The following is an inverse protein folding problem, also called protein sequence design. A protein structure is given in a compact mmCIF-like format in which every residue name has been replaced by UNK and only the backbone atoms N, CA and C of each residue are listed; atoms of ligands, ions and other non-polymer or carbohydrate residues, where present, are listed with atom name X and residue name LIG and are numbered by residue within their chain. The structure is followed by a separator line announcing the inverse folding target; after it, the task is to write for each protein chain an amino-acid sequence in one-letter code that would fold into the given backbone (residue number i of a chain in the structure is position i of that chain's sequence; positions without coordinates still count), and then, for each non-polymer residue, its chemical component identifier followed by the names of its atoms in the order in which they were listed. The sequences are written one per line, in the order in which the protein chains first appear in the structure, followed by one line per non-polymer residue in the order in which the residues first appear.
data_IF_291685060595
#
_entry.id   IF_291685060595
#
_cell.length_a   1.000
_cell.length_b   1.000
_cell.length_c   1.000
_cell.angle_alpha   90.00
_cell.angle_beta   90.00
_cell.angle_gamma   90.00
#
_symmetry.space_group_name_H-M   'P 1'
#
loop_
_entity.id
_entity.type
_entity.pdbx_description
1 polymer ?
#
# COMPACT_ATOMS: atom_id res chain seq x y z
N UNK A 1 -5.95 23.73 12.02
CA UNK A 1 -6.17 22.88 10.81
C UNK A 1 -5.38 23.09 9.44
N UNK A 2 -4.68 22.36 8.72
CA UNK A 2 -4.02 22.45 7.65
C UNK A 2 -5.43 23.01 6.32
N UNK A 3 -5.16 23.61 5.64
CA UNK A 3 -6.08 23.74 3.96
C UNK A 3 -6.62 22.95 3.66
N UNK A 4 -5.64 21.69 3.27
CA UNK A 4 -5.64 20.19 2.86
C UNK A 4 -6.48 19.16 3.96
N UNK A 5 -6.70 19.66 5.31
CA UNK A 5 -7.48 18.94 6.45
C UNK A 5 -9.07 19.29 5.96
N UNK A 6 -9.29 20.54 5.85
CA UNK A 6 -10.25 21.14 5.65
C UNK A 6 -11.43 20.99 4.39
N UNK A 7 -10.53 20.83 3.41
CA UNK A 7 -10.89 20.32 1.94
C UNK A 7 -11.44 19.06 2.54
N UNK A 8 -10.40 18.25 2.65
CA UNK A 8 -10.78 16.28 2.75
C UNK A 8 -12.12 16.65 3.63
N UNK A 9 -12.66 17.41 4.62
CA UNK A 9 -13.82 17.35 5.47
C UNK A 9 -14.44 17.77 4.81
N UNK A 10 -14.17 18.88 3.60
CA UNK A 10 -15.85 19.35 3.53
C UNK A 10 -15.98 18.09 2.37
N UNK A 11 -15.21 17.57 1.46
CA UNK A 11 -15.49 17.00 0.34
C UNK A 11 -15.87 15.63 0.81
N UNK A 12 -15.38 14.93 2.13
CA UNK A 12 -16.38 14.06 2.83
C UNK A 12 -17.73 13.84 3.49
N UNK A 13 -17.79 15.08 3.93
CA UNK A 13 -19.54 15.52 4.50
C UNK A 13 -20.52 15.96 2.67
N UNK A 14 -19.85 16.31 1.86
CA UNK A 14 -20.58 16.48 0.94
C UNK A 14 -21.27 15.18 0.47
N UNK A 15 -20.39 14.08 0.49
CA UNK A 15 -20.62 12.99 -0.14
C UNK A 15 -21.04 12.36 0.55
N UNK A 16 -20.99 12.31 2.44
CA UNK A 16 -21.81 11.53 3.33
C UNK A 16 -23.30 12.43 3.13
N UNK A 17 -23.49 13.26 2.96
CA UNK A 17 -25.09 14.22 2.49
C UNK A 17 -25.58 13.96 1.39
N UNK A 18 -25.00 13.85 0.33
CA UNK A 18 -25.56 13.12 -1.21
C UNK A 18 -25.90 11.58 -1.05
N UNK A 19 -24.99 10.72 -0.43
CA UNK A 19 -25.22 9.41 -0.06
C UNK A 19 -26.46 8.93 0.66
N UNK A 20 -26.70 9.84 1.89
CA UNK A 20 -27.90 10.17 2.55
C UNK A 20 -29.21 10.74 1.88
N UNK A 21 -28.94 11.43 0.83
CA UNK A 21 -30.23 12.05 0.25
C UNK A 21 -30.43 11.08 -0.81
N UNK A 22 -29.73 10.44 -1.41
CA UNK A 22 -29.99 9.22 -2.63
C UNK A 22 -30.70 8.26 -1.99
N UNK A 23 -30.41 7.46 -0.74
CA UNK A 23 -30.83 6.64 0.14
C UNK A 23 -31.91 6.40 0.93
N UNK A 24 -32.46 8.21 1.00
CA UNK A 24 -33.93 8.59 1.50
C UNK A 24 -33.70 8.28 3.02
N UNK A 25 -32.43 8.60 3.30
CA UNK A 25 -32.55 8.72 5.18
C UNK A 25 -32.06 9.92 5.37
N UNK A 26 -33.02 10.04 6.49
CA UNK A 26 -32.91 11.29 7.10
C UNK A 26 -31.50 11.34 8.66
N UNK A 27 -30.87 12.21 8.03
CA UNK A 27 -29.38 12.48 8.93
C UNK A 27 -29.80 13.96 9.19
N UNK A 28 -30.03 14.10 10.54
CA UNK A 28 -29.10 15.24 10.56
C UNK A 28 -27.71 15.83 9.81
N UNK A 29 -27.71 16.92 9.45
CA UNK A 29 -26.15 18.11 8.98
C UNK A 29 -25.01 17.63 10.71
N UNK A 30 -25.64 17.87 11.38
CA UNK A 30 -25.03 17.64 12.75
C UNK A 30 -24.27 16.22 13.24
N UNK A 31 -24.79 15.83 12.80
CA UNK A 31 -24.56 13.78 12.50
C UNK A 31 -23.83 13.94 12.05
N UNK A 32 -24.21 14.33 10.97
CA UNK A 32 -23.24 13.78 9.63
C UNK A 32 -21.60 14.47 9.93
N UNK A 33 -21.76 15.76 10.13
CA UNK A 33 -20.46 16.24 10.39
C UNK A 33 -19.66 15.67 11.28
N UNK A 34 -20.59 15.36 12.43
CA UNK A 34 -19.41 13.84 13.40
C UNK A 34 -18.90 12.55 12.71
N UNK A 35 -19.72 12.40 12.02
CA UNK A 35 -19.45 10.88 11.24
C UNK A 35 -18.26 11.56 10.02
N UNK A 36 -18.12 12.68 9.43
CA UNK A 36 -17.17 13.03 8.67
C UNK A 36 -15.71 13.00 9.52
N UNK A 37 -16.21 14.45 10.79
CA UNK A 37 -14.69 14.18 11.76
C UNK A 37 -14.09 12.64 12.25
N UNK A 38 -15.03 11.89 12.32
CA UNK A 38 -14.72 10.55 12.57
C UNK A 38 -13.53 9.51 11.52
N UNK A 39 -14.26 10.14 10.49
CA UNK A 39 -13.54 9.36 9.27
C UNK A 39 -12.41 9.93 9.31
N UNK A 40 -12.03 11.77 8.72
CA UNK A 40 -11.03 12.40 7.95
C UNK A 40 -10.16 12.44 9.00
N UNK A 41 -10.18 12.44 10.07
CA UNK A 41 -9.61 12.17 11.29
C UNK A 41 -8.52 11.32 11.47
N UNK A 42 -8.65 9.67 10.61
CA UNK A 42 -8.22 8.87 10.87
C UNK A 42 -7.46 8.56 9.15
N UNK A 43 -7.94 9.12 8.36
CA UNK A 43 -7.56 9.19 6.96
C UNK A 43 -6.05 10.29 6.47
N UNK A 44 -5.97 10.92 7.50
CA UNK A 44 -4.93 12.09 7.48
C UNK A 44 -3.76 11.62 8.65
N UNK A 45 -3.60 10.52 9.03
CA UNK A 45 -2.54 10.56 9.72
C UNK A 45 -1.25 10.32 9.11
N UNK A 46 -0.26 10.70 9.69
CA UNK A 46 1.49 10.68 8.92
C UNK A 46 1.76 9.55 8.42
N UNK A 47 1.07 8.45 8.43
CA UNK A 47 1.79 7.11 8.02
C UNK A 47 0.84 6.60 6.62
N UNK A 48 -0.19 7.20 6.72
CA UNK A 48 -1.17 6.92 6.00
C UNK A 48 -0.96 7.82 4.46
N UNK A 49 -0.02 6.71 3.76
CA UNK A 49 0.77 7.28 2.25
C UNK A 49 -0.12 6.84 1.25
N UNK A 50 -0.19 5.90 1.16
CA UNK A 50 -1.97 5.16 -0.21
C UNK A 50 -2.46 5.00 0.52
N UNK A 51 -3.23 4.32 1.60
CA UNK A 51 -4.58 4.69 2.34
C UNK A 51 -5.04 6.24 2.67
N UNK A 52 -4.92 6.95 1.59
CA UNK A 52 -5.67 8.73 2.36
C UNK A 52 -6.37 8.76 1.88
N UNK A 53 -6.90 9.85 2.27
CA UNK A 53 -8.29 10.71 1.38
C UNK A 53 -8.68 11.00 0.42
N UNK A 54 -8.05 10.95 -0.24
CA UNK A 54 -7.74 10.75 -1.68
C UNK A 54 -8.37 9.81 -2.22
N UNK A 55 -7.65 8.78 -2.24
CA UNK A 55 -7.94 7.33 -2.33
C UNK A 55 -9.27 6.64 -2.04
N UNK A 56 -9.61 7.70 -0.76
CA UNK A 56 -10.82 6.88 -0.56
C UNK A 56 -12.33 7.70 -1.18
N UNK A 57 -12.16 8.26 -1.85
CA UNK A 57 -13.13 9.21 -2.94
C UNK A 57 -12.78 8.67 -4.08
N UNK A 58 -11.60 7.78 -4.62
CA UNK A 58 -11.44 6.98 -5.48
C UNK A 58 -12.28 5.85 -6.07
N UNK A 59 -11.72 4.64 -4.45
CA UNK A 59 -12.58 3.96 -4.37
C UNK A 59 -14.16 3.94 -3.77
N UNK A 60 -14.68 5.21 -3.27
CA UNK A 60 -16.11 5.19 -3.03
C UNK A 60 -16.54 5.62 -4.51
N UNK A 61 -16.40 6.26 -5.83
CA UNK A 61 -16.36 6.93 -6.98
C UNK A 61 -17.63 7.49 -6.70
N UNK A 62 -18.41 7.83 -7.97
CA UNK A 62 -19.50 9.35 -7.61
C UNK A 62 -21.37 9.11 -7.87
N UNK A 63 -21.76 7.47 -8.48
CA UNK A 63 -22.47 7.31 -8.80
C UNK A 63 -23.73 6.27 -8.49
N UNK A 64 -23.15 5.69 -7.21
CA UNK A 64 -23.81 4.93 -6.24
C UNK A 64 -23.28 5.15 -4.77
N UNK A 65 -24.88 5.44 -3.92
CA UNK A 65 -24.96 6.08 -2.47
C UNK A 65 -24.12 4.77 -1.82
N UNK A 66 -24.20 3.01 -1.96
CA UNK A 66 -23.39 2.24 -1.02
C UNK A 66 -22.50 2.16 -1.53
N UNK A 67 -21.74 2.51 -2.64
CA UNK A 67 -20.73 2.44 -2.87
C UNK A 67 -19.41 3.45 -2.68
N UNK A 68 -20.42 4.65 -2.09
CA UNK A 68 -19.47 5.71 -1.70
C UNK A 68 -19.10 5.76 -0.33
N UNK A 69 -20.57 5.02 0.89
CA UNK A 69 -20.46 4.91 1.67
C UNK A 69 -19.56 4.32 2.01
N UNK A 70 -19.42 2.85 1.28
CA UNK A 70 -18.25 2.21 1.13
C UNK A 70 -16.90 2.13 1.07
N UNK A 71 -16.78 3.17 0.33
CA UNK A 71 -15.35 3.82 -0.21
C UNK A 71 -14.82 4.97 1.13
N UNK A 72 -15.77 5.33 1.51
CA UNK A 72 -15.78 6.26 2.87
C UNK A 72 -15.34 5.58 4.13
N UNK A 73 -15.62 4.49 4.18
CA UNK A 73 -15.45 3.76 5.60
C UNK A 73 -14.57 2.28 5.42
N UNK A 74 -14.11 1.46 4.36
CA UNK A 74 -13.27 0.76 4.65
C UNK A 74 -11.64 0.26 4.83
N UNK A 75 -11.28 1.77 4.87
CA UNK A 75 -10.05 1.55 5.23
C UNK A 75 -9.73 2.47 6.42
N UNK A 76 -10.85 2.90 7.49
CA UNK A 76 -10.70 4.03 8.45
C UNK A 76 -10.09 3.03 9.83
N UNK A 77 -10.11 1.96 10.04
CA UNK A 77 -8.93 0.77 11.14
C UNK A 77 -8.23 0.69 9.99
N UNK A 78 -6.75 0.73 10.14
CA UNK A 78 -5.39 0.06 9.46
C UNK A 78 -4.15 0.11 10.68
N UNK A 79 -4.43 -1.15 11.76
CA UNK A 79 -4.35 -1.32 12.48
C UNK A 79 -2.23 -1.38 12.30
N UNK A 80 -2.18 -2.05 11.70
CA UNK A 80 -0.49 -2.57 11.22
C UNK A 80 -0.17 -0.81 10.66
N UNK A 81 -0.52 -0.48 10.00
CA UNK A 81 -0.40 1.18 9.76
C UNK A 81 -0.01 2.20 10.44
N UNK A 82 -1.31 2.25 11.48
CA UNK A 82 -1.38 3.27 12.64
C UNK A 82 -0.85 2.84 13.56
N UNK A 83 -0.51 1.39 14.15
CA UNK A 83 0.32 1.01 15.19
C UNK A 83 -0.77 0.93 16.01
N UNK A 84 -2.18 1.20 16.28
CA UNK A 84 -3.13 1.16 17.28
C UNK A 84 -4.15 1.28 16.55
N UNK A 85 -5.39 1.07 17.45
CA UNK A 85 -6.87 1.43 17.02
C UNK A 85 -6.73 3.07 17.52
N UNK A 86 -7.58 4.09 16.66
CA UNK A 86 -8.04 5.17 17.28
C UNK A 86 -8.88 5.05 18.16
N UNK A 87 -8.43 6.27 19.31
CA UNK A 87 -9.56 5.99 20.34
C UNK A 87 -10.91 6.38 20.13
N UNK A 88 -11.30 7.38 19.27
CA UNK A 88 -12.70 7.34 19.18
C UNK A 88 -13.20 5.97 18.56
N UNK A 89 -12.69 5.28 17.96
CA UNK A 89 -12.72 3.97 17.21
C UNK A 89 -13.67 2.66 18.73
N UNK A 90 -12.48 2.93 20.06
CA UNK A 90 -12.57 2.08 21.01
C UNK A 90 -13.74 1.73 21.34
N UNK A 91 -14.67 2.77 21.46
CA UNK A 91 -16.33 2.83 22.04
C UNK A 91 -16.98 2.00 21.38
N UNK A 92 -16.60 1.72 19.96
CA UNK A 92 -17.13 0.76 19.31
C UNK A 92 -16.51 -0.59 19.32
N UNK A 93 -15.43 -0.82 19.55
CA UNK A 93 -14.64 -1.92 18.87
C UNK A 93 -14.40 -2.79 20.66
N UNK A 94 -14.01 -2.06 21.33
CA UNK A 94 -13.83 -2.30 22.84
C UNK A 94 -14.79 -3.97 23.51
N UNK A 95 -15.97 -3.37 23.84
CA UNK A 95 -16.68 -4.15 24.03
C UNK A 95 -17.07 -5.47 23.46
N UNK A 96 -16.61 -5.85 21.68
CA UNK A 96 -16.48 -7.04 21.10
C UNK A 96 -15.40 -7.60 20.85
N UNK A 97 -13.94 -6.88 21.16
CA UNK A 97 -12.49 -7.20 21.08
C UNK A 97 -12.00 -7.62 22.22
N UNK A 98 -11.44 -8.54 22.05
CA UNK A 98 -10.14 -8.95 23.22
C UNK A 98 -8.33 -8.68 22.43
N UNK A 99 -7.61 -8.62 23.18
CA UNK A 99 -6.13 -8.41 22.43
C UNK A 99 -4.96 -9.54 23.31
N UNK A 100 -4.38 -10.35 22.91
CA UNK A 100 -3.35 -11.27 23.22
C UNK A 100 -2.29 -10.93 22.62
N UNK A 101 -1.23 -11.14 23.01
CA UNK A 101 0.31 -11.02 22.89
C UNK A 101 0.17 -10.06 21.65
N UNK A 102 -0.63 -9.04 21.16
CA UNK A 102 -0.50 -7.95 20.72
C UNK A 102 -1.76 -8.86 18.76
N UNK A 103 -1.96 -9.89 19.23
CA UNK A 103 -3.26 -10.36 18.52
C UNK A 103 -4.52 -10.08 18.59
N UNK A 104 -5.57 -9.45 17.87
CA UNK A 104 -7.45 -9.54 17.97
C UNK A 104 -7.80 -10.96 18.46
N UNK A 105 -8.47 -11.05 18.96
CA UNK A 105 -9.80 -11.69 18.88
C UNK A 105 -11.05 -11.28 19.02
N UNK A 106 -11.95 -11.74 18.43
CA UNK A 106 -13.26 -11.50 18.88
C UNK A 106 -13.77 -11.95 20.04
N UNK A 107 -14.03 -11.48 20.85
CA UNK A 107 -14.72 -12.43 22.51
C UNK A 107 -15.36 -13.71 21.93
N UNK A 108 -15.87 -14.10 23.52
CA UNK A 108 -16.53 -15.60 23.76
C UNK A 108 -18.38 -14.92 23.47
N UNK A 109 -18.61 -15.92 22.82
CA UNK A 109 -20.39 -15.68 22.65
C UNK A 109 -20.87 -15.26 24.63
N UNK A 110 -20.43 -15.89 25.60
CA UNK A 110 -20.73 -15.17 26.80
C UNK A 110 -20.36 -14.01 27.11
N UNK A 111 -19.14 -13.17 26.65
CA UNK A 111 -18.98 -11.97 26.65
C UNK A 111 -19.12 -10.64 26.04
N UNK A 112 -19.63 -11.39 24.77
CA UNK A 112 -20.22 -10.59 23.60
C UNK A 112 -21.63 -10.03 24.01
N UNK A 113 -21.98 -8.62 23.77
CA UNK A 113 -23.02 -7.70 24.12
C UNK A 113 -24.32 -8.37 23.06
N UNK A 114 -25.12 -8.28 23.68
CA UNK A 114 -26.49 -8.65 22.94
C UNK A 114 -26.66 -7.32 21.57
N UNK A 115 -25.66 -7.60 19.97
CA UNK A 115 -25.72 -6.53 19.66
C UNK A 115 -26.26 -7.48 18.29
N UNK A 116 -27.19 -6.90 17.30
CA UNK A 116 -27.66 -7.40 16.09
C UNK A 116 -26.99 -7.05 15.19
N UNK A 117 -26.50 -5.77 15.11
CA UNK A 117 -25.62 -5.12 14.36
C UNK A 117 -24.16 -5.56 14.19
N UNK A 118 -23.96 -6.01 15.33
CA UNK A 118 -22.10 -6.72 15.05
C UNK A 118 -23.05 -7.76 14.65
N UNK A 119 -23.68 -9.11 15.32
CA UNK A 119 -23.72 -10.28 14.43
C UNK A 119 -23.62 -10.00 12.95
N UNK A 120 -25.01 -9.13 12.67
CA UNK A 120 -25.45 -9.15 11.07
C UNK A 120 -23.82 -8.78 10.15
N UNK A 121 -22.70 -8.07 10.75
CA UNK A 121 -21.20 -7.65 10.17
C UNK A 121 -20.40 -9.33 10.42
N UNK A 122 -20.08 -9.67 11.35
CA UNK A 122 -19.57 -10.81 11.56
C UNK A 122 -20.24 -11.98 10.30
N UNK A 123 -21.69 -12.40 10.35
CA UNK A 123 -22.29 -13.18 10.16
C UNK A 123 -21.93 -12.90 8.15
N UNK A 124 -21.71 -11.58 7.39
CA UNK A 124 -21.13 -11.17 6.42
C UNK A 124 -19.74 -11.03 5.62
N UNK A 125 -18.87 -11.31 6.79
CA UNK A 125 -17.59 -11.64 7.27
C UNK A 125 -17.33 -13.31 7.25
N UNK A 126 -18.56 -13.60 7.80
CA UNK A 126 -18.26 -15.02 7.73
C UNK A 126 -17.62 -15.27 9.30
N UNK A 127 -17.40 -14.47 10.26
CA UNK A 127 -16.52 -14.74 11.14
C UNK A 127 -17.00 -14.89 12.55
N UNK A 128 -16.85 -15.98 13.01
CA UNK A 128 -17.03 -16.22 14.40
C UNK A 128 -16.77 -15.95 15.70
N UNK A 129 -17.40 -15.85 16.92
CA UNK A 129 -16.58 -15.63 18.25
C UNK A 129 -15.48 -16.51 18.49
N UNK A 130 -14.56 -15.70 19.24
CA UNK A 130 -12.93 -16.44 19.20
C UNK A 130 -12.34 -16.97 18.21
N UNK A 131 -12.48 -16.18 17.13
CA UNK A 131 -11.89 -15.89 16.01
C UNK A 131 -10.52 -15.01 16.20
N UNK A 132 -8.86 -15.36 16.09
CA UNK A 132 -8.18 -14.72 16.08
C UNK A 132 -8.22 -14.16 14.72
N UNK A 133 -8.46 -12.52 14.58
CA UNK A 133 -7.92 -11.49 12.99
C UNK A 133 -6.72 -11.23 13.16
N UNK A 134 -6.62 -11.54 11.58
CA UNK A 134 -5.34 -11.46 11.18
C UNK A 134 -5.55 -10.33 9.95
N UNK A 135 -4.14 -9.48 9.56
CA UNK A 135 -4.34 -8.52 8.69
C UNK A 135 -4.24 -9.45 7.49
N UNK A 136 -4.04 -10.52 7.29
CA UNK A 136 -4.09 -11.14 5.60
C UNK A 136 -5.35 -11.76 5.63
N UNK A 137 -6.25 -12.29 6.49
CA UNK A 137 -7.78 -12.03 6.38
C UNK A 137 -8.60 -11.03 6.59
N UNK A 138 -8.62 -9.89 6.34
CA UNK A 138 -9.44 -8.84 6.22
C UNK A 138 -9.99 -8.23 7.80
N UNK A 139 -8.65 -8.27 8.82
CA UNK A 139 -8.82 -8.11 9.98
C UNK A 139 -9.45 -6.43 9.86
N UNK A 140 -8.44 -5.37 9.12
CA UNK A 140 -9.14 -3.72 8.82
C UNK A 140 -10.61 -3.70 8.41
N UNK A 141 -10.59 -4.19 7.37
CA UNK A 141 -12.04 -4.08 6.72
C UNK A 141 -12.75 -4.54 7.71
N UNK A 142 -13.24 -5.63 8.30
CA UNK A 142 -13.76 -5.75 9.24
C UNK A 142 -13.69 -4.75 10.46
N UNK A 143 -12.85 -4.25 11.12
CA UNK A 143 -12.82 -3.42 12.28
C UNK A 143 -13.67 -2.08 11.74
N UNK A 144 -12.95 -1.95 10.46
CA UNK A 144 -13.84 -0.65 9.59
C UNK A 144 -15.24 -1.02 9.32
N UNK A 145 -16.09 -2.12 8.59
CA UNK A 145 -17.19 -2.47 8.84
C UNK A 145 -17.60 -2.48 10.00
N UNK A 146 -17.56 -2.76 10.97
CA UNK A 146 -18.02 -2.66 12.72
C UNK A 146 -18.20 -1.09 12.60
N UNK A 147 -17.26 -0.43 12.83
CA UNK A 147 -16.72 1.11 13.02
C UNK A 147 -18.67 1.98 12.05
N UNK A 148 -18.59 1.13 10.96
CA UNK A 148 -19.28 1.67 9.86
C UNK A 148 -20.78 1.21 10.45
N UNK A 149 -20.99 -0.15 10.71
CA UNK A 149 -22.19 -0.11 10.55
C UNK A 149 -22.73 0.40 12.20
N UNK A 150 -21.97 0.30 12.94
CA UNK A 150 -22.11 0.94 14.15
C UNK A 150 -22.42 3.12 14.00
N UNK A 151 -21.74 3.67 13.79
CA UNK A 151 -21.54 4.93 13.30
C UNK A 151 -22.79 5.37 12.59
N UNK A 152 -23.57 3.82 11.78
CA UNK A 152 -24.80 4.23 10.82
C UNK A 152 -25.90 3.84 11.39
N UNK A 153 -25.93 2.90 12.50
CA UNK A 153 -27.12 1.98 12.95
C UNK A 153 -28.28 2.97 13.61
N UNK A 154 -28.16 3.96 14.16
CA UNK A 154 -29.47 4.83 14.60
C UNK A 154 -29.90 5.65 13.39
N UNK A 155 -29.89 5.20 12.31
CA UNK A 155 -30.45 5.86 10.96
C UNK A 155 -30.83 5.51 9.79
N UNK A 156 -30.04 4.27 9.79
CA UNK A 156 -29.93 3.32 8.65
C UNK A 156 -30.67 2.30 9.12
N UNK A 157 -31.55 1.05 8.24
CA UNK A 157 -31.96 0.22 8.06
C UNK A 157 -31.01 -0.79 8.43
N UNK A 158 -30.98 -2.16 8.96
CA UNK A 158 -30.86 -3.27 8.72
C UNK A 158 -30.03 -3.73 7.51
N UNK A 159 -30.83 -3.75 6.58
CA UNK A 159 -30.69 -3.89 5.01
C UNK A 159 -29.75 -3.03 4.61
N UNK A 160 -29.63 -1.80 4.53
CA UNK A 160 -28.63 -0.89 4.55
C UNK A 160 -27.48 -0.94 4.92
N UNK A 161 -27.46 -1.24 5.93
CA UNK A 161 -25.97 -1.54 7.32
C UNK A 161 -25.39 -3.25 6.54
N UNK A 162 -26.52 -4.27 6.03
CA UNK A 162 -25.47 -5.22 5.38
C UNK A 162 -25.08 -5.46 4.22
N UNK A 163 -25.86 -3.98 3.20
CA UNK A 163 -25.52 -3.94 1.65
C UNK A 163 -23.79 -3.12 1.96
N UNK A 164 -24.14 -2.39 2.61
CA UNK A 164 -22.67 -1.58 3.09
C UNK A 164 -21.75 -2.38 3.29
N UNK A 165 -22.08 -3.21 4.32
CA UNK A 165 -20.40 -4.57 4.70
C UNK A 165 -20.01 -5.17 3.76
N UNK A 166 -21.07 -5.74 2.89
CA UNK A 166 -21.06 -6.40 1.71
C UNK A 166 -19.84 -5.44 1.16
N UNK A 167 -20.20 -4.65 0.34
CA UNK A 167 -18.76 -3.48 -0.34
C UNK A 167 -17.69 -3.92 0.62
N UNK A 168 -17.84 -3.32 2.01
CA UNK A 168 -16.07 -3.44 2.55
C UNK A 168 -16.06 -4.59 2.93
N UNK A 169 -16.63 -5.63 3.20
CA UNK A 169 -16.56 -7.35 2.79
C UNK A 169 -15.23 -7.06 1.64
N UNK A 170 -15.48 -6.65 0.37
CA UNK A 170 -15.39 -7.09 -1.17
C UNK A 170 -13.32 -6.44 -1.11
N UNK A 171 -13.69 -5.38 -0.41
CA UNK A 171 -12.26 -4.94 -0.32
C UNK A 171 -10.97 -5.97 0.20
N UNK A 172 -11.37 -6.72 0.78
CA UNK A 172 -10.19 -7.54 1.13
C UNK A 172 -9.46 -8.33 0.08
N UNK A 173 -8.00 -8.03 0.06
CA UNK A 173 -7.64 -8.28 -1.53
C UNK A 173 -6.98 -9.71 -1.37
N UNK A 174 -6.53 -10.24 -2.49
CA UNK A 174 -6.13 -11.45 -3.24
C UNK A 174 -6.65 -12.50 -2.49
N UNK A 175 -7.63 -12.56 -2.34
CA UNK A 175 -8.35 -14.25 -1.34
C UNK A 175 -8.42 -14.89 -2.70
N UNK A 176 -7.91 -16.09 -2.55
CA UNK A 176 -7.93 -17.21 -3.26
C UNK A 176 -9.31 -17.77 -3.40
N UNK A 177 -9.39 -18.78 -4.47
CA UNK A 177 -10.59 -19.85 -4.65
C UNK A 177 -10.53 -20.25 -3.44
N UNK A 178 -11.64 -20.69 -3.00
CA UNK A 178 -11.96 -21.39 -1.45
C UNK A 178 -11.79 -23.10 -1.91
N UNK A 179 -11.68 -23.88 -0.78
CA UNK A 179 -11.53 -25.16 -1.01
C UNK A 179 -13.02 -26.06 -1.69
N UNK A 180 -14.24 -25.64 -1.62
CA UNK A 180 -15.22 -25.63 -2.37
C UNK A 180 -15.31 -25.10 -3.87
N UNK A 181 -14.20 -24.24 -4.44
CA UNK A 181 -14.30 -24.14 -5.92
C UNK A 181 -14.66 -22.69 -6.34
N UNK A 182 -15.36 -21.82 -4.68
CA UNK A 182 -15.44 -20.49 -5.12
C UNK A 182 -15.24 -19.68 -5.26
N UNK A 183 -15.21 -18.54 -5.56
CA UNK A 183 -14.73 -17.40 -5.76
C UNK A 183 -15.51 -16.28 -4.40
N UNK A 184 -14.30 -15.28 -4.11
CA UNK A 184 -14.61 -14.74 -3.14
C UNK A 184 -16.55 -13.68 -3.10
N UNK A 185 -16.35 -13.14 -4.51
CA UNK A 185 -17.82 -12.88 -4.77
C UNK A 185 -18.98 -13.93 -4.74
N UNK A 186 -18.55 -15.02 -4.95
CA UNK A 186 -19.53 -15.78 -5.07
C UNK A 186 -20.03 -16.79 -3.47
N UNK A 187 -19.06 -16.82 -2.77
CA UNK A 187 -18.79 -16.66 -1.12
C UNK A 187 -20.17 -15.81 -0.61
N UNK A 188 -19.59 -14.38 -0.97
CA UNK A 188 -20.22 -13.11 -0.55
C UNK A 188 -21.71 -13.11 -0.50
N UNK A 189 -22.42 -13.67 -2.30
CA UNK A 189 -23.61 -13.45 -2.74
C UNK A 189 -24.01 -15.14 -1.26
N UNK A 190 -23.61 -16.13 -0.82
CA UNK A 190 -23.90 -17.24 -0.15
C UNK A 190 -24.03 -16.77 1.21
N UNK A 191 -23.17 -15.74 1.98
CA UNK A 191 -23.00 -15.37 3.16
C UNK A 191 -24.41 -14.26 3.07
N UNK A 192 -24.51 -13.68 1.64
CA UNK A 192 -25.98 -12.33 2.19
C UNK A 192 -27.37 -12.93 1.81
N UNK A 193 -27.01 -13.99 1.29
CA UNK A 193 -28.64 -15.08 1.38
C UNK A 193 -28.80 -15.25 2.63
N UNK A 194 -27.59 -16.17 3.70
CA UNK A 194 -27.99 -16.55 4.49
C UNK A 194 -27.89 -15.62 5.97
N UNK A 195 -27.62 -14.91 5.33
CA UNK A 195 -27.87 -13.51 6.54
C UNK A 195 -29.04 -12.78 6.29
N UNK A 196 -29.73 -12.86 5.21
CA UNK A 196 -30.76 -11.67 4.76
C UNK A 196 -31.79 -12.85 5.39
N UNK A 197 -31.89 -14.26 5.56
CA UNK A 197 -32.82 -15.60 6.06
C UNK A 197 -32.41 -14.87 7.64
N UNK A 198 -31.22 -15.34 8.14
CA UNK A 198 -31.37 -15.28 9.71
C UNK A 198 -31.60 -14.34 10.14
N UNK A 199 -31.55 -12.72 9.55
CA UNK A 199 -32.10 -11.82 10.03
C UNK A 199 -33.53 -10.79 9.24
N UNK A 200 -34.11 -11.63 8.71
CA UNK A 200 -35.54 -11.23 7.82
C UNK A 200 -35.14 -9.96 7.71
N UNK A 201 -34.14 -9.61 6.99
CA UNK A 201 -33.84 -8.31 5.98
C UNK A 201 -34.96 -8.34 4.87
N UNK A 202 -35.21 -8.83 4.58
CA UNK A 202 -36.11 -9.08 3.50
C UNK A 202 -35.96 -8.53 1.64
N UNK A 203 -34.11 -8.91 1.48
CA UNK A 203 -33.56 -8.29 0.49
C UNK A 203 -34.32 -9.77 -0.37
N UNK A 204 -34.57 -9.27 -1.65
CA UNK A 204 -34.79 -10.13 -2.79
C UNK A 204 -34.09 -10.75 -3.27
N UNK A 205 -33.59 -11.62 -4.15
CA UNK A 205 -32.44 -11.76 -4.76
C UNK A 205 -31.88 -11.38 -5.49
N UNK A 206 -32.47 -10.69 -6.28
CA UNK A 206 -31.96 -9.58 -7.03
C UNK A 206 -31.13 -8.34 -6.27
N UNK A 207 -32.17 -7.69 -5.49
CA UNK A 207 -31.04 -7.00 -4.47
C UNK A 207 -30.02 -7.30 -3.88
N UNK A 208 -29.91 -8.60 -3.30
CA UNK A 208 -28.52 -9.79 -3.05
C UNK A 208 -27.75 -9.39 -4.25
N UNK A 209 -27.96 -10.04 -5.31
CA UNK A 209 -27.17 -9.73 -6.85
C UNK A 209 -26.50 -8.33 -7.27
N UNK A 210 -27.32 -7.55 -6.82
CA UNK A 210 -27.00 -6.09 -7.30
C UNK A 210 -25.90 -5.62 -6.12
N UNK A 211 -26.08 -5.80 -4.60
CA UNK A 211 -25.51 -5.83 -3.83
C UNK A 211 -23.94 -6.55 -3.87
N UNK A 212 -23.67 -7.79 -4.50
CA UNK A 212 -22.51 -8.37 -4.71
C UNK A 212 -21.85 -7.50 -5.78
N UNK A 213 -22.68 -7.19 -7.18
CA UNK A 213 -22.14 -6.41 -8.03
C UNK A 213 -21.85 -4.78 -7.61
N UNK A 214 -22.22 -4.03 -7.01
CA UNK A 214 -21.65 -2.90 -6.19
C UNK A 214 -20.62 -3.22 -5.62
N UNK A 215 -20.53 -3.96 -4.33
CA UNK A 215 -19.15 -5.03 -4.18
C UNK A 215 -17.97 -4.86 -4.69
N UNK A 216 -18.26 -5.59 -6.32
CA UNK A 216 -16.92 -5.75 -6.96
C UNK A 216 -16.62 -4.70 -7.85
N UNK A 217 -17.40 -3.89 -7.83
CA UNK A 217 -17.24 -2.15 -8.62
C UNK A 217 -16.10 -1.71 -7.26
N UNK A 218 -16.61 -1.56 -6.20
CA UNK A 218 -15.65 -1.13 -4.88
C UNK A 218 -14.59 -1.55 -5.23
N UNK A 219 -14.09 -3.15 -4.62
CA UNK A 219 -13.00 -4.03 -4.42
C UNK A 219 -12.27 -3.61 -5.86
N UNK A 220 -13.09 -3.55 -7.08
CA UNK A 220 -11.89 -3.15 -8.45
C UNK A 220 -11.31 -1.91 -8.56
N UNK A 221 -12.05 -1.12 -8.10
CA UNK A 221 -11.67 0.37 -8.02
C UNK A 221 -10.88 0.60 -6.72
N UNK A 222 -10.11 -0.37 -6.10
CA UNK A 222 -9.73 -0.10 -4.33
C UNK A 222 -8.56 -0.83 -5.18
N UNK A 223 -8.71 -1.84 -5.72
CA UNK A 223 -7.31 -2.57 -6.75
C UNK A 223 -7.01 -1.91 -8.24
N UNK A 224 -7.71 -0.89 -8.03
CA UNK A 224 -7.70 -0.61 -9.97
C UNK A 224 -6.36 0.09 -10.54
N UNK A 225 -5.05 0.67 -9.41
CA UNK A 225 -3.82 0.57 -9.30
C UNK A 225 -2.86 -0.46 -10.31
N UNK A 226 -3.53 -1.71 -10.11
CA UNK A 226 -2.88 -3.13 -10.23
C UNK A 226 -2.78 -3.23 -12.38
N UNK A 227 -3.94 -2.38 -12.64
CA UNK A 227 -4.39 -2.28 -14.29
C UNK A 227 -4.10 -1.08 -14.38
N UNK A 228 -3.43 -0.25 -14.06
CA UNK A 228 -3.04 0.92 -14.72
C UNK A 228 -2.47 0.66 -16.19
N UNK A 229 -2.86 1.71 -17.05
CA UNK A 229 -2.12 1.41 -18.51
C UNK A 229 -0.69 1.90 -18.39
N UNK A 230 0.01 2.61 -17.38
CA UNK A 230 1.06 3.28 -17.18
C UNK A 230 1.57 2.52 -16.29
N UNK A 231 2.60 2.06 -16.16
CA UNK A 231 3.59 0.99 -15.70
C UNK A 231 4.41 1.59 -14.56
N UNK A 232 4.57 3.15 -14.75
CA UNK A 232 5.21 4.17 -14.27
C UNK A 232 4.42 4.63 -12.66
N UNK A 233 2.93 4.31 -13.18
CA UNK A 233 1.93 5.21 -12.22
C UNK A 233 1.66 3.77 -11.68
N UNK A 234 1.58 2.74 -11.47
CA UNK A 234 1.70 1.73 -11.08
C UNK A 234 2.50 1.28 -10.79
N UNK A 235 3.62 1.13 -10.95
CA UNK A 235 4.72 1.65 -9.40
C UNK A 235 5.05 2.45 -8.69
N UNK A 236 4.21 3.72 -9.01
CA UNK A 236 4.46 5.08 -8.28
C UNK A 236 3.60 4.62 -6.86
N UNK A 237 2.14 4.13 -7.24
CA UNK A 237 1.36 3.57 -6.32
C UNK A 237 1.79 2.64 -5.10
N UNK A 238 2.50 1.50 -6.12
CA UNK A 238 3.63 0.68 -5.01
C UNK A 238 4.38 1.11 -4.04
N UNK A 239 4.88 2.31 -4.80
CA UNK A 239 5.53 2.85 -4.07
C UNK A 239 4.99 3.46 -2.63
N UNK A 240 4.04 4.11 -2.79
CA UNK A 240 3.63 4.78 -1.80
C UNK A 240 3.14 3.72 -0.71
N UNK A 241 2.92 2.66 -0.70
CA UNK A 241 3.17 1.93 0.51
C UNK A 241 4.07 1.23 1.31
N UNK A 242 5.07 1.58 0.93
CA UNK A 242 6.94 1.75 1.37
C UNK A 242 7.09 2.21 2.82
N UNK A 243 6.29 3.60 2.94
CA UNK A 243 6.72 4.30 4.21
C UNK A 243 5.68 4.18 5.09
N UNK A 244 4.34 3.19 4.38
CA UNK A 244 3.37 3.23 5.14
C UNK A 244 3.65 1.88 5.74
N UNK A 245 3.89 0.73 5.17
CA UNK A 245 3.89 -0.53 5.27
C UNK A 245 5.64 -0.68 6.50
N UNK A 246 6.68 0.33 6.42
CA UNK A 246 7.84 0.39 6.81
C UNK A 246 8.25 1.65 7.70
N UNK A 247 7.89 1.89 9.05
CA UNK A 247 7.91 3.27 9.65
C UNK A 247 9.32 3.77 9.48
N UNK A 248 10.66 3.22 9.66
CA UNK A 248 11.83 4.04 9.35
C UNK A 248 11.87 4.84 8.03
N UNK A 249 10.95 4.34 7.05
CA UNK A 249 11.04 5.36 6.48
C UNK A 249 10.49 6.81 5.69
N UNK A 250 9.56 7.04 7.24
CA UNK A 250 8.90 8.05 7.38
C UNK A 250 9.67 9.50 7.53
N UNK A 251 11.01 9.16 8.04
CA UNK A 251 11.65 10.47 8.02
C UNK A 251 12.86 10.00 6.87
N UNK A 252 12.69 11.35 5.91
CA UNK A 252 13.62 11.69 4.87
C UNK A 252 15.24 11.64 5.38
N UNK A 253 16.15 11.01 5.44
CA UNK A 253 17.55 11.07 5.49
C UNK A 253 18.23 10.38 6.49
N UNK A 254 17.09 10.12 7.35
CA UNK A 254 17.60 9.80 8.76
C UNK A 254 17.50 7.89 8.65
N UNK A 255 16.68 7.26 7.75
CA UNK A 255 16.96 5.65 7.59
C UNK A 255 18.13 5.36 6.96
N UNK A 256 18.74 3.85 7.09
CA UNK A 256 20.05 3.66 6.73
C UNK A 256 19.99 2.99 5.01
N UNK A 257 20.74 2.31 4.65
CA UNK A 257 20.96 1.55 3.22
C UNK A 257 20.22 0.42 3.94
N UNK A 258 20.52 -0.54 5.33
CA UNK A 258 19.45 -1.57 5.40
C UNK A 258 18.17 -1.47 5.92
N UNK A 259 18.02 -0.02 6.08
CA UNK A 259 16.26 -0.35 6.66
C UNK A 259 15.73 -0.17 4.76
N UNK A 260 16.70 1.00 3.84
CA UNK A 260 15.82 0.49 2.66
C UNK A 260 15.77 -0.70 2.14
N UNK A 261 17.31 -1.55 2.62
CA UNK A 261 16.41 -2.57 1.61
C UNK A 261 15.99 -3.52 2.12
N UNK A 262 15.58 -3.44 3.46
CA UNK A 262 14.27 -4.23 3.88
C UNK A 262 13.16 -3.85 3.65
N UNK A 263 12.80 -3.02 3.25
CA UNK A 263 11.64 -2.23 2.71
C UNK A 263 11.54 -3.21 1.32
N UNK A 264 12.33 -2.74 0.49
CA UNK A 264 12.16 -3.12 -0.73
C UNK A 264 12.38 -4.52 -0.69
N UNK A 265 12.86 -5.49 0.15
CA UNK A 265 12.87 -6.82 0.34
C UNK A 265 11.29 -7.22 0.75
N UNK A 266 10.73 -6.51 1.70
CA UNK A 266 9.13 -6.87 1.44
C UNK A 266 8.56 -6.49 0.94
N UNK A 267 8.28 -5.38 -0.01
CA UNK A 267 8.47 -5.50 -1.29
C UNK A 267 8.20 -6.02 -2.57
N UNK A 268 9.51 -6.91 -2.58
CA UNK A 268 10.07 -7.65 -3.60
C UNK A 268 9.00 -9.28 -3.73
N UNK A 269 9.21 -9.08 -1.66
CA UNK A 269 8.04 -11.00 -0.99
C UNK A 269 6.58 -10.71 -1.81
N UNK A 270 5.78 -9.03 -1.19
CA UNK A 270 4.70 -8.81 -1.87
C UNK A 270 4.27 -9.17 -2.94
N UNK A 271 4.90 -8.36 -3.86
CA UNK A 271 4.82 -8.57 -5.68
C UNK A 271 5.11 -10.36 -6.17
N UNK A 272 5.93 -10.82 -5.44
CA UNK A 272 6.08 -12.36 -5.59
C UNK A 272 4.81 -12.97 -5.18
N UNK A 273 3.94 -12.58 -4.14
CA UNK A 273 2.91 -13.37 -3.81
C UNK A 273 1.69 -13.25 -4.69
N UNK A 274 2.29 -11.66 -5.03
CA UNK A 274 0.64 -12.05 -6.09
C UNK A 274 0.03 -12.73 -6.95
N UNK A 275 -0.99 -13.44 -7.16
CA UNK A 275 -1.76 -14.01 -8.22
C UNK A 275 -2.35 -12.74 -9.31
N UNK A 276 -2.05 -12.37 -10.17
CA UNK A 276 -2.95 -11.32 -11.30
C UNK A 276 -4.14 -11.95 -11.47
N UNK A 277 -4.79 -13.50 -10.80
CA UNK A 277 -5.58 -13.77 -11.48
C UNK A 277 -6.58 -13.46 -10.31
N UNK A 278 -6.19 -13.25 -8.64
CA UNK A 278 -6.75 -12.93 -7.88
C UNK A 278 -7.00 -11.59 -7.41
N UNK A 279 -6.48 -10.44 -8.27
CA UNK A 279 -6.15 -8.71 -8.03
C UNK A 279 -8.32 -8.99 -8.22
N UNK A 280 -8.35 -9.11 -9.48
CA UNK A 280 -10.00 -8.28 -9.70
C UNK A 280 -10.89 -9.34 -9.61
N UNK A 281 -12.47 -8.96 -9.11
CA UNK A 281 -13.22 -10.19 -9.29
C UNK A 281 -14.36 -9.77 -10.19
N UNK A 282 -14.75 -10.44 -10.26
CA UNK A 282 -16.02 -10.79 -11.28
C UNK A 282 -17.08 -11.68 -10.87
N UNK A 283 -18.35 -11.08 -11.18
CA UNK A 283 -19.35 -11.86 -10.82
C UNK A 283 -20.68 -11.48 -12.03
N UNK A 284 -21.07 -12.02 -12.30
CA UNK A 284 -22.57 -12.45 -12.77
C UNK A 284 -22.70 -11.14 -14.28
N UNK A 285 -21.39 -11.30 -14.54
CA UNK A 285 -21.08 -10.27 -15.67
C UNK A 285 -21.05 -8.59 -15.37
N UNK A 286 -20.58 -8.26 -13.91
CA UNK A 286 -20.14 -7.15 -13.58
C UNK A 286 -18.44 -7.40 -13.04
N UNK A 287 -17.54 -6.65 -13.78
CA UNK A 287 -17.86 -6.25 -15.17
C UNK A 287 -17.63 -7.19 -16.31
N UNK A 288 -18.45 -6.70 -17.55
CA UNK A 288 -18.18 -7.47 -18.57
C UNK A 288 -16.97 -8.67 -18.60
N UNK A 289 -17.39 -9.49 -19.32
CA UNK A 289 -16.12 -10.17 -19.22
C UNK A 289 -14.81 -9.74 -20.31
N UNK A 290 -15.04 -8.87 -21.50
CA UNK A 290 -14.03 -8.16 -21.26
C UNK A 290 -13.02 -6.97 -20.83
N UNK A 291 -13.89 -6.44 -20.00
CA UNK A 291 -13.49 -5.59 -19.41
C UNK A 291 -12.87 -5.75 -18.32
N UNK A 292 -13.15 -7.59 -17.44
CA UNK A 292 -12.18 -8.19 -16.85
C UNK A 292 -11.14 -8.87 -17.39
N UNK A 293 -11.11 -9.55 -18.75
CA UNK A 293 -9.72 -9.96 -19.15
C UNK A 293 -8.97 -8.55 -19.02
N UNK A 294 -9.14 -7.49 -20.27
CA UNK A 294 -7.99 -6.38 -20.09
C UNK A 294 -7.92 -6.07 -18.64
N UNK A 295 -8.60 -5.93 -17.43
CA UNK A 295 -8.21 -5.76 -15.95
C UNK A 295 -7.14 -6.56 -15.58
N UNK A 296 -7.11 -8.15 -15.94
CA UNK A 296 -6.01 -9.18 -15.36
C UNK A 296 -5.26 -9.24 -16.21
N UNK A 297 -5.09 -9.10 -17.78
CA UNK A 297 -4.19 -9.05 -18.68
C UNK A 297 -2.90 -7.67 -18.49
N UNK A 298 -3.62 -7.06 -18.46
CA UNK A 298 -3.34 -5.41 -17.84
C UNK A 298 -2.45 -6.01 -16.51
N UNK A 299 -2.72 -6.09 -15.56
CA UNK A 299 -2.16 -6.69 -14.09
C UNK A 299 -0.97 -7.58 -13.99
N UNK A 300 -0.96 -8.62 -14.66
CA UNK A 300 -0.49 -9.79 -15.22
C UNK A 300 0.95 -8.95 -16.03
N UNK A 301 1.03 -7.98 -16.77
CA UNK A 301 1.94 -7.39 -17.05
C UNK A 301 2.53 -6.64 -16.19
N UNK A 302 2.01 -5.50 -15.19
CA UNK A 302 2.38 -4.66 -14.61
C UNK A 302 2.98 -5.27 -13.31
N UNK A 303 2.94 -6.54 -13.03
CA UNK A 303 3.10 -7.65 -12.11
C UNK A 303 4.63 -7.87 -12.57
N UNK A 304 4.83 -8.22 -13.86
CA UNK A 304 6.08 -8.80 -14.11
C UNK A 304 6.94 -7.45 -14.46
N UNK A 305 6.43 -6.56 -14.63
CA UNK A 305 7.17 -5.33 -14.84
C UNK A 305 7.91 -4.63 -13.46
N UNK A 306 6.83 -4.93 -12.43
CA UNK A 306 7.07 -4.90 -10.94
C UNK A 306 8.15 -5.89 -10.23
N UNK A 307 8.40 -6.58 -10.64
CA UNK A 307 8.71 -8.21 -10.12
C UNK A 307 10.37 -7.87 -10.71
N UNK A 308 10.25 -7.53 -11.50
CA UNK A 308 11.72 -7.15 -11.95
C UNK A 308 12.80 -6.25 -11.58
N UNK A 309 11.52 -5.21 -11.59
CA UNK A 309 12.10 -3.69 -11.01
C UNK A 309 12.92 -3.82 -9.52
N UNK A 310 11.68 -4.61 -8.99
CA UNK A 310 11.69 -4.35 -7.62
C UNK A 310 13.11 -5.55 -7.48
N UNK A 311 13.61 -6.26 -8.03
CA UNK A 311 14.21 -7.46 -7.47
C UNK A 311 15.63 -6.93 -8.19
N UNK A 312 15.79 -6.12 -9.63
CA UNK A 312 17.15 -5.26 -10.12
C UNK A 312 17.33 -3.83 -9.03
N UNK A 313 16.25 -3.38 -8.47
CA UNK A 313 16.82 -2.76 -7.27
C UNK A 313 16.83 -3.11 -5.89
N UNK A 314 16.97 -4.53 -5.92
CA UNK A 314 17.26 -5.00 -4.53
C UNK A 314 18.80 -5.37 -4.75
N UNK A 315 19.18 -6.14 -5.83
CA UNK A 315 20.59 -6.92 -6.40
C UNK A 315 21.13 -5.13 -5.67
N UNK A 316 21.18 -4.07 -7.14
CA UNK A 316 21.63 -3.43 -6.62
C UNK A 316 21.96 -3.05 -5.47
N UNK A 317 20.58 -2.51 -4.17
CA UNK A 317 21.01 -2.17 -2.63
C UNK A 317 21.62 -3.23 -2.20
N UNK A 318 21.79 -4.47 -2.92
CA UNK A 318 22.93 -5.29 -1.65
C UNK A 318 24.46 -4.73 -1.98
N UNK A 319 24.95 -4.69 -3.02
CA UNK A 319 25.79 -4.03 -3.57
C UNK A 319 26.56 -2.90 -2.58
N UNK A 320 25.39 -2.08 -2.84
CA UNK A 320 25.52 -0.76 -1.74
C UNK A 320 25.38 -1.19 0.03
N UNK A 321 24.75 -1.86 0.15
CA UNK A 321 24.67 -2.48 1.71
C UNK A 321 26.07 -3.06 1.91
N UNK A 322 26.46 -3.84 0.85
CA UNK A 322 27.98 -4.98 1.75
C UNK A 322 28.93 -3.84 1.59
N UNK A 323 29.08 -2.17 0.49
CA UNK A 323 30.29 -1.78 0.77
C UNK A 323 30.27 -0.81 1.39
N UNK A 324 28.80 -0.60 2.27
CA UNK A 324 28.12 0.57 3.43
C UNK A 324 28.80 -0.04 4.83
N UNK A 325 28.94 -0.99 4.67
CA UNK A 325 29.42 -1.94 5.75
C UNK A 325 31.24 -1.96 6.03
N UNK A 326 31.71 -1.75 5.35
CA UNK A 326 33.15 -1.50 5.17
C UNK A 326 33.06 -0.29 6.10
N UNK A 327 32.14 0.94 5.92
CA UNK A 327 31.89 2.00 7.02
C UNK A 327 31.56 1.95 8.00
N UNK A 328 30.59 1.44 8.63
CA UNK A 328 29.69 1.51 9.72
C UNK A 328 28.44 0.56 9.03
N UNK A 329 27.86 -0.01 10.37
CA UNK A 329 26.60 -1.24 10.45
C UNK A 329 25.66 -0.06 10.18
N UNK A 330 25.14 0.52 10.25
CA UNK A 330 24.39 1.65 10.35
C UNK A 330 24.88 3.06 9.84
N UNK A 331 24.88 3.03 8.39
CA UNK A 331 25.40 4.50 7.43
C UNK A 331 23.76 4.73 6.90
N UNK A 332 23.44 5.90 6.99
CA UNK A 332 22.45 6.64 6.66
C UNK A 332 22.54 6.55 5.15
N UNK A 333 21.14 6.20 4.45
CA UNK A 333 21.56 6.27 3.00
C UNK A 333 21.90 7.52 1.57
N UNK A 334 21.52 8.07 2.94
CA UNK A 334 22.18 9.79 2.10
C UNK A 334 23.04 9.33 2.35
N UNK A 335 24.12 9.04 2.88
CA UNK A 335 25.84 9.45 2.86
C UNK A 335 25.90 8.61 2.11
N UNK A 336 25.12 7.12 1.54
CA UNK A 336 26.04 6.58 0.24
C UNK A 336 24.99 7.01 -0.82
N UNK A 337 23.79 7.95 -0.89
CA UNK A 337 23.51 7.64 -2.54
C UNK A 337 23.59 8.98 -2.62
N UNK A 338 23.71 10.31 -1.83
CA UNK A 338 23.40 11.22 -2.61
C UNK A 338 22.43 12.22 -1.08
N UNK A 339 22.26 13.55 -1.51
CA UNK A 339 21.06 14.22 -0.53
C UNK A 339 19.44 13.93 -1.65
N UNK A 340 18.81 13.37 -0.54
CA UNK A 340 16.95 13.47 -0.56
C UNK A 340 16.36 14.59 -1.45
N UNK A 341 15.48 15.05 -2.31
CA UNK A 341 15.05 15.86 -2.58
C UNK A 341 14.55 16.76 -1.31
N UNK A 342 14.76 18.14 -0.98
CA UNK A 342 14.15 18.73 -0.03
C UNK A 342 15.58 19.28 0.97
N UNK A 343 17.07 19.10 0.79
CA UNK A 343 18.09 19.13 1.82
C UNK A 343 18.50 20.78 1.53
N UNK A 344 18.48 21.30 0.63
CA UNK A 344 18.25 23.07 0.04
C UNK A 344 19.97 23.05 -0.27
N UNK A 345 20.76 21.79 0.00
CA UNK A 345 21.91 21.81 -1.05
C UNK A 345 22.10 20.56 -1.71
N UNK A 346 23.14 20.70 -2.65
CA UNK A 346 23.41 19.70 -3.52
C UNK A 346 25.25 19.58 -3.79
N UNK A 347 25.44 18.27 -2.80
CA UNK A 347 27.08 17.74 -2.59
C UNK A 347 27.28 16.75 -3.72
N UNK A 348 26.24 16.53 -4.58
CA UNK A 348 26.29 15.26 -5.80
C UNK A 348 25.52 14.42 -5.43
N UNK A 349 25.19 13.32 -6.46
CA UNK A 349 24.77 11.89 -6.29
C UNK A 349 25.00 10.73 -6.83
N UNK A 350 24.81 9.90 -6.17
CA UNK A 350 25.47 8.15 -6.65
C UNK A 350 25.41 7.66 -8.00
N UNK A 351 26.08 8.24 -9.17
CA UNK A 351 25.80 8.27 -10.52
C UNK A 351 25.86 8.87 -11.27
N UNK A 352 26.09 10.31 -10.63
CA UNK A 352 26.27 11.40 -11.84
C UNK A 352 27.79 11.41 -12.29
N UNK A 353 28.41 10.60 -11.82
CA UNK A 353 29.61 10.00 -12.97
C UNK A 353 30.05 9.13 -13.14
N UNK A 354 29.28 8.21 -13.17
CA UNK A 354 29.86 6.90 -13.90
C UNK A 354 29.53 6.79 -15.57
N UNK A 355 30.79 6.02 -15.34
CA UNK A 355 32.02 5.26 -16.99
C UNK A 355 30.53 5.39 -17.99
N UNK A 356 31.05 5.97 -19.06
CA UNK A 356 29.98 5.18 -20.29
C UNK A 356 30.43 3.84 -20.68
N UNK A 357 29.67 3.03 -20.61
CA UNK A 357 29.88 1.39 -20.94
C UNK A 357 29.86 1.50 -22.70
N UNK A 358 31.74 0.59 -23.07
CA UNK A 358 31.82 0.70 -24.40
C UNK A 358 31.09 -0.31 -24.77
N UNK A 359 30.15 -1.41 -24.27
CA UNK A 359 29.15 -2.35 -24.75
C UNK A 359 28.14 -2.09 -23.71
N UNK A 360 27.21 -1.28 -23.28
CA UNK A 360 25.96 -1.34 -22.25
C UNK A 360 24.93 -2.67 -23.04
N UNK A 361 24.51 -3.23 -21.96
CA UNK A 361 23.58 -4.16 -21.95
C UNK A 361 22.49 -3.60 -23.20
N UNK A 362 21.92 -4.11 -23.94
CA UNK A 362 20.46 -3.93 -24.29
C UNK A 362 19.27 -4.13 -24.22
N UNK A 363 18.33 -3.92 -23.84
CA UNK A 363 16.95 -4.71 -23.19
C UNK A 363 16.49 -6.42 -24.81
N UNK A 364 15.97 -7.07 -24.55
CA UNK A 364 15.87 -8.15 -25.26
C UNK A 364 14.17 -8.13 -25.68
N UNK A 365 13.04 -7.44 -24.83
CA UNK A 365 12.16 -7.72 -24.58
C UNK A 365 11.61 -6.59 -24.40
N UNK A 366 10.11 -6.31 -23.99
CA UNK A 366 9.24 -5.05 -24.13
C UNK A 366 9.60 -4.84 -22.44
N UNK A 367 9.40 -6.16 -21.50
CA UNK A 367 9.00 -5.45 -20.15
C UNK A 367 10.52 -5.34 -19.59
N UNK A 368 11.81 -5.72 -20.10
CA UNK A 368 13.50 -5.22 -19.84
C UNK A 368 13.13 -3.96 -20.26
N UNK A 369 12.86 -3.42 -21.85
CA UNK A 369 12.47 -1.92 -21.75
C UNK A 369 11.99 -1.07 -21.07
N UNK A 370 10.86 -1.25 -20.83
CA UNK A 370 9.56 -0.48 -19.64
C UNK A 370 10.87 -0.92 -18.43
N UNK A 371 11.33 -1.36 -17.61
CA UNK A 371 11.94 -1.53 -16.42
C UNK A 371 12.84 -0.56 -16.75
N UNK A 372 14.18 -0.76 -18.09
CA UNK A 372 15.33 0.38 -17.94
C UNK A 372 14.64 1.40 -18.00
N UNK A 373 13.67 1.81 -18.75
CA UNK A 373 12.78 3.50 -18.77
C UNK A 373 12.43 3.84 -17.28
N UNK A 374 11.74 2.94 -16.82
CA UNK A 374 11.51 3.68 -15.48
C UNK A 374 12.67 3.79 -14.36
N UNK A 375 13.66 2.84 -14.38
CA UNK A 375 14.92 3.96 -13.91
C UNK A 375 15.79 5.04 -14.39
N UNK A 376 15.60 5.08 -15.62
CA UNK A 376 16.33 6.23 -16.41
C UNK A 376 15.29 7.50 -16.09
N UNK A 377 13.53 7.55 -15.96
CA UNK A 377 12.98 8.36 -16.44
C UNK A 377 12.20 8.76 -15.10
N UNK A 378 12.28 7.40 -14.30
CA UNK A 378 11.77 7.78 -13.08
C UNK A 378 10.12 6.96 -13.09
N UNK A 379 10.10 6.86 -11.87
CA UNK A 379 8.35 6.37 -11.45
C UNK A 379 7.21 8.16 -11.52
N UNK A 380 5.95 7.77 -12.23
CA UNK A 380 4.85 8.91 -12.92
C UNK A 380 4.87 10.42 -11.53
N UNK A 381 4.72 9.56 -10.42
CA UNK A 381 4.75 10.54 -8.70
C UNK A 381 5.92 10.08 -8.00
N UNK A 382 6.78 10.68 -7.53
CA UNK A 382 7.29 10.25 -6.00
C UNK A 382 7.17 11.35 -4.83
N UNK A 383 6.95 10.42 -3.89
CA UNK A 383 7.19 10.86 -2.94
C UNK A 383 8.35 11.51 -2.19
N UNK A 384 8.33 12.01 -1.30
CA UNK A 384 9.47 13.42 -0.84
C UNK A 384 10.54 12.64 -0.27
N UNK A 385 10.41 11.27 0.17
CA UNK A 385 11.10 10.32 1.19
C UNK A 385 12.49 9.39 -0.07
N UNK A 386 11.24 9.00 -1.33
CA UNK A 386 13.15 8.52 -2.27
C UNK A 386 13.12 9.52 -3.62
N UNK A 387 14.35 9.12 -4.35
CA UNK A 387 14.87 9.86 -5.56
C UNK A 387 13.43 8.70 -6.58
N UNK A 388 13.05 9.71 -7.27
CA UNK A 388 12.09 9.04 -8.19
C UNK A 388 12.73 7.98 -9.34
N UNK A 389 13.81 8.45 -9.83
CA UNK A 389 15.11 7.50 -10.83
C UNK A 389 16.20 6.68 -10.07
N UNK A 390 16.48 5.88 -10.66
CA UNK A 390 17.73 4.63 -10.06
C UNK A 390 19.11 4.79 -10.77
N UNK A 391 19.73 5.73 -10.59
CA UNK A 391 20.92 6.02 -11.53
C UNK A 391 21.92 4.86 -11.35
N UNK A 392 21.94 4.46 -9.85
CA UNK A 392 22.49 3.04 -9.80
C UNK A 392 22.47 1.82 -10.27
N UNK A 393 21.03 1.54 -9.84
CA UNK A 393 20.20 0.16 -10.63
C UNK A 393 20.52 0.64 -12.06
N UNK A 394 19.93 1.10 -12.86
CA UNK A 394 20.37 1.60 -14.47
C UNK A 394 21.38 1.27 -14.66
N UNK A 395 22.69 1.31 -13.96
CA UNK A 395 24.10 1.06 -14.01
C UNK A 395 24.82 -0.16 -14.48
N UNK A 396 23.82 -1.03 -13.00
CA UNK A 396 24.31 -1.92 -12.59
C UNK A 396 23.39 -2.60 -13.87
N UNK A 397 22.59 -2.82 -14.47
CA UNK A 397 21.64 -3.16 -15.83
C UNK A 397 22.27 -2.86 -17.03
N UNK A 398 22.49 -2.11 -16.94
CA UNK A 398 23.83 -1.55 -18.22
C UNK A 398 25.17 -2.42 -18.57
N UNK A 399 25.74 -2.55 -17.06
CA UNK A 399 26.87 -3.25 -16.90
C UNK A 399 26.51 -5.11 -17.14
N UNK A 400 25.90 -5.24 -16.30
CA UNK A 400 25.80 -7.01 -16.43
C UNK A 400 24.41 -7.80 -16.50
N UNK A 401 23.67 -6.77 -17.75
CA UNK A 401 22.06 -7.25 -17.79
C UNK A 401 20.68 -8.13 -17.12
N UNK A 402 19.94 -7.79 -17.17
CA UNK A 402 19.17 -8.65 -16.50
C UNK A 402 19.47 -9.93 -15.79
N UNK A 403 20.24 -11.10 -16.88
CA UNK A 403 20.62 -12.46 -16.84
C UNK A 403 21.32 -12.09 -15.20
N UNK A 404 22.60 -11.43 -15.62
CA UNK A 404 23.32 -11.15 -14.32
C UNK A 404 22.78 -10.50 -13.13
N UNK A 405 21.63 -9.59 -13.02
CA UNK A 405 21.05 -9.30 -11.88
C UNK A 405 20.24 -10.91 -11.34
N UNK A 406 19.72 -11.45 -11.85
CA UNK A 406 19.04 -13.12 -11.53
C UNK A 406 19.79 -13.97 -11.18
N UNK A 407 21.55 -14.10 -11.71
CA UNK A 407 22.80 -14.33 -11.10
C UNK A 407 22.83 -14.10 -9.62
N UNK A 408 22.86 -13.13 -9.32
CA UNK A 408 23.39 -12.83 -7.87
C UNK A 408 22.10 -12.81 -6.76
N UNK A 409 20.83 -13.07 -7.32
CA UNK A 409 19.96 -13.49 -6.15
C UNK A 409 19.94 -14.11 -5.42
N UNK A 410 20.67 -15.62 -5.18
CA UNK A 410 20.97 -16.14 -4.40
C UNK A 410 21.45 -15.65 -3.37
N UNK A 411 23.21 -15.27 -3.77
CA UNK A 411 24.05 -14.62 -3.07
C UNK A 411 23.60 -13.51 -2.38
N UNK A 412 22.79 -12.54 -3.08
CA UNK A 412 22.06 -11.87 -2.58
C UNK A 412 21.17 -11.91 -1.05
N UNK A 413 20.48 -12.93 -1.26
CA UNK A 413 19.92 -13.60 -0.36
C UNK A 413 20.24 -13.97 0.91
N UNK A 414 21.51 -14.96 0.90
CA UNK A 414 22.40 -15.92 1.40
C UNK A 414 23.11 -14.03 2.46
N UNK A 415 23.23 -13.42 1.65
CA UNK A 415 24.26 -11.98 2.63
C UNK A 415 22.93 -11.48 3.34
N UNK A 416 21.42 -11.36 3.27
CA UNK A 416 20.23 -10.53 3.75
C UNK A 416 20.50 -11.61 5.27
N UNK A 417 20.09 -12.70 4.83
CA UNK A 417 20.17 -13.86 5.66
C UNK A 417 21.48 -14.00 6.86
N UNK A 418 22.33 -13.23 6.53
CA UNK A 418 23.84 -13.24 7.65
C UNK A 418 24.96 -15.04 7.18
N UNK A 419 24.34 -15.47 6.38
CA UNK A 419 24.76 -16.78 5.96
C UNK A 419 26.31 -16.40 5.23
N UNK A 420 26.46 -15.25 4.51
CA UNK A 420 27.80 -14.96 3.85
C UNK A 420 28.13 -13.66 4.75
N UNK A 421 29.49 -13.11 4.61
CA UNK A 421 29.10 -11.98 4.73
C UNK A 421 29.57 -10.81 3.78
N UNK A 422 29.54 -9.98 4.14
CA UNK A 422 29.42 -8.82 2.53
C UNK A 422 30.75 -8.60 2.04
N UNK A 423 31.65 -9.29 2.21
CA UNK A 423 32.85 -9.37 1.69
C UNK A 423 32.77 -10.52 0.29
N UNK A 424 32.30 -11.72 0.80
CA UNK A 424 32.05 -12.91 0.49
C UNK A 424 31.22 -12.58 -0.56
N UNK A 425 29.96 -11.76 -0.36
CA UNK A 425 29.21 -11.21 -1.28
C UNK A 425 29.41 -10.06 -2.40
N UNK A 426 30.49 -9.42 -1.89
CA UNK A 426 31.27 -8.44 -3.08
C UNK A 426 31.88 -9.24 -4.07
N UNK A 427 32.58 -10.43 -3.20
CA UNK A 427 33.73 -10.97 -4.19
C UNK A 427 32.73 -12.13 -5.22
N UNK A 428 31.19 -12.38 -4.80
CA UNK A 428 30.66 -12.53 -5.91
C UNK A 428 30.21 -12.19 -7.29
N UNK A 429 30.39 -10.72 -6.88
CA UNK A 429 29.94 -9.72 -7.99
C UNK A 429 30.79 -9.83 -9.17
N UNK A 430 31.02 -8.93 -10.09
CA UNK A 430 31.58 -8.48 -11.34
C UNK A 430 33.29 -7.21 -10.10
N UNK A 431 33.79 -7.72 -10.32
CA UNK A 431 34.98 -6.96 -9.62
C UNK A 431 35.19 -5.23 -10.44
N UNK A 432 35.08 -5.45 -11.34
CA UNK A 432 34.78 -3.83 -12.08
C UNK A 432 33.61 -3.16 -11.59
N UNK A 433 32.62 -3.84 -11.91
CA UNK A 433 31.60 -3.07 -11.57
C UNK A 433 31.71 -2.81 -9.83
N UNK A 434 31.65 -3.62 -8.88
CA UNK A 434 32.04 -2.96 -7.76
C UNK A 434 33.38 -1.89 -7.56
N UNK A 435 34.11 -2.25 -8.00
CA UNK A 435 35.35 -1.16 -8.14
C UNK A 435 34.94 0.12 -8.79
N UNK A 436 33.76 0.44 -9.67
CA UNK A 436 33.48 1.85 -10.43
C UNK A 436 32.32 2.48 -9.33
N UNK A 437 31.17 1.25 -8.65
CA UNK A 437 30.05 2.07 -7.35
C UNK A 437 30.99 2.23 -6.43
N UNK A 438 32.66 1.63 -5.71
CA UNK A 438 32.86 2.11 -4.87
C UNK A 438 33.60 3.32 -4.68
N UNK A 439 34.25 3.60 -6.27
CA UNK A 439 34.98 4.89 -6.56
C UNK A 439 33.93 5.95 -6.59
N UNK A 440 32.87 5.83 -7.43
CA UNK A 440 31.52 6.51 -6.84
C UNK A 440 30.93 6.87 -5.67
N UNK A 441 30.92 6.56 -4.83
CA UNK A 441 31.31 6.38 -3.16
C UNK A 441 32.01 7.35 -2.61
N UNK A 442 33.46 7.13 -2.99
CA UNK A 442 34.43 7.44 -2.59
C UNK A 442 34.44 8.85 -3.39
N UNK A 443 34.18 9.11 -3.90
CA UNK A 443 34.17 10.68 -4.69
C UNK A 443 32.98 11.31 -3.89
N UNK A 444 31.96 10.74 -3.42
CA UNK A 444 31.28 11.40 -2.86
C UNK A 444 31.63 11.87 -1.75
N UNK A 445 32.16 11.01 -0.89
CA UNK A 445 32.60 11.70 0.41
C UNK A 445 33.74 12.09 0.79
N UNK A 446 34.30 12.21 -0.63
CA UNK A 446 35.64 13.73 -1.00
C UNK A 446 34.90 14.49 -0.88
N UNK A 447 33.83 15.00 -1.91
CA UNK A 447 32.60 16.06 -1.96
C UNK A 447 32.53 16.75 -0.41
N UNK A 448 31.72 15.89 0.51
CA UNK A 448 31.19 16.49 1.72
C UNK A 448 32.22 16.59 2.42
N UNK A 449 33.83 16.06 2.26
CA UNK A 449 35.02 16.62 2.94
C UNK A 449 35.65 17.64 2.44
N UNK A 450 35.20 17.96 1.47
CA UNK A 450 35.73 19.42 0.84
C UNK A 450 34.51 20.28 1.26
N UNK A 451 33.53 20.11 1.65
CA UNK A 451 32.53 21.42 1.95
C UNK A 451 32.71 21.30 3.54
N UNK A 452 33.22 20.31 4.17
CA UNK A 452 33.56 20.59 5.56
C UNK A 452 35.06 21.42 5.90
N UNK A 453 35.62 21.67 4.73
CA UNK A 453 36.68 22.82 4.37
C UNK A 453 36.48 24.20 4.39
N UNK A 454 35.49 24.34 3.44
CA UNK A 454 34.93 25.58 2.81
C UNK A 454 34.21 26.56 4.01
N UNK A 455 35.13 27.60 4.32
CA UNK A 455 34.19 28.43 6.20
C UNK A 455 32.62 28.56 5.22
N UNK A 456 32.20 28.87 6.51
CA UNK A 456 30.63 28.75 6.19
C UNK A 456 30.40 30.74 5.88
N UNK A 457 30.43 30.22 4.47
CA UNK A 457 30.28 31.66 3.86
C UNK A 457 28.74 32.01 3.82
N UNK A 458 28.00 33.01 4.57
CA UNK A 458 26.51 33.33 4.59
C UNK A 458 25.46 31.73 4.54
N UNK A 459 25.28 31.66 5.91
CA UNK A 459 23.56 31.62 5.82
C UNK A 459 22.85 32.55 4.93
N UNK A 460 22.02 32.01 4.35
CA UNK A 460 20.78 33.36 4.65
C UNK A 460 19.94 32.79 5.50
N UNK A 461 19.85 34.26 6.03
CA UNK A 461 19.32 34.27 7.52
C UNK A 461 17.33 34.00 7.43
N UNK A 462 17.45 32.87 6.55
CA UNK A 462 15.90 33.04 6.25
C UNK A 462 15.21 31.59 6.53
N UNK A 463 15.90 30.75 7.36
CA UNK A 463 15.31 29.28 7.80
C UNK A 463 15.29 29.25 9.96
N UNK A 464 15.15 31.08 10.09
CA UNK A 464 14.37 30.99 11.35
C UNK A 464 13.12 31.23 12.02
N UNK A 465 12.43 30.28 11.19
CA UNK A 465 10.52 30.65 11.06
C UNK A 465 9.93 29.93 10.07
N UNK A 466 9.69 29.00 10.74
CA UNK A 466 8.41 27.30 10.52
C UNK A 466 8.48 26.28 11.43
#
# INVERSE_FOLDING_TARGET
MSLEHNQNHQQCLEKLLWATEQLEVEVSLAELAKITQLIVQTMTGPRRCFHSAEHMFEVGGSTDAIEILAGLFHDIVYVQVDGSINFNFTYYLAPLLREEQGQLFIRAKPELPDDPTFEMVAAVFGFVPEQALSPLAGQNEFLSAVVAAKALESFFSSSLIVQLTACIEATIPFRPISESGLNPSQLLYQRLKSTNEQFNLKLTDEEIRQTVKQSVRVTNRDVGSFAHPSSAVFLANTWNLLPETNHNLQKSGAYTVRDYRIAIQKMTGFMNFLNPETIFQHFQGEPDDETYHNLVEQAKENIKIGRLYLESKLIANAILEALSLRLSQDISLAIMMGELPDSGYFLGRLGDTFPNLIKPYQPTNYIEKEVCNLFILGRGNGGNYDIKTSPLTAFVIKFIGFDGILALREQSRKFFQGTISSEDFLASCDPELVRIIANEVIKLLENRKQALRIPRQKFPSDLARS
#
